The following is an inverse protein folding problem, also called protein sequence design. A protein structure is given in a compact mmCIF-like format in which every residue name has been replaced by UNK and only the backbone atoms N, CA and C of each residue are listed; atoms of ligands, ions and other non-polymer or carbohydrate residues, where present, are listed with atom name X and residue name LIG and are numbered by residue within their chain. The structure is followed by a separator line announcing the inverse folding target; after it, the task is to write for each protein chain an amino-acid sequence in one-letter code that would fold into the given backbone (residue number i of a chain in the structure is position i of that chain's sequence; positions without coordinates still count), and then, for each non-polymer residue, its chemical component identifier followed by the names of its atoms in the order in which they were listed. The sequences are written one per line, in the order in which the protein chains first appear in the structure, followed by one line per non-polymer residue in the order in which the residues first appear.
data_IF_691198430326
#
_entry.id   IF_691198430326
#
_cell.length_a   1.000
_cell.length_b   1.000
_cell.length_c   1.000
_cell.angle_alpha   90.00
_cell.angle_beta   90.00
_cell.angle_gamma   90.00
#
_symmetry.space_group_name_H-M   'P 1'
#
loop_
_entity.id
_entity.type
_entity.pdbx_description
1 polymer ?
#
# COMPACT_ATOMS: atom_id res chain seq x y z
N UNK A 1 -15.16 22.21 24.53
CA UNK A 1 -14.21 22.32 23.55
C UNK A 1 -13.99 20.86 22.85
N UNK A 2 -13.82 20.46 21.45
CA UNK A 2 -13.13 19.24 20.80
C UNK A 2 -12.41 18.53 21.54
N UNK A 3 -12.33 17.26 22.13
CA UNK A 3 -11.60 16.58 23.26
C UNK A 3 -11.04 15.14 21.89
N UNK A 4 -9.78 15.13 22.29
CA UNK A 4 -8.97 13.86 21.84
C UNK A 4 -9.79 12.67 22.68
N UNK A 5 -10.00 12.18 22.25
CA UNK A 5 -10.75 10.84 22.75
C UNK A 5 -9.72 9.39 22.74
N UNK A 6 -9.24 9.04 21.01
CA UNK A 6 -8.18 8.19 21.07
C UNK A 6 -6.76 9.00 20.38
N UNK A 7 -5.74 8.24 20.58
CA UNK A 7 -4.49 8.11 19.81
C UNK A 7 -4.06 7.04 19.40
N UNK A 8 -4.13 7.10 17.99
CA UNK A 8 -3.22 5.65 17.63
C UNK A 8 -2.08 5.77 16.82
N UNK A 9 -0.61 5.54 17.27
CA UNK A 9 0.36 5.48 16.87
C UNK A 9 0.62 4.30 15.57
N UNK A 10 0.98 4.95 14.57
CA UNK A 10 1.48 4.40 13.60
C UNK A 10 2.71 4.07 13.39
N UNK A 11 2.90 3.35 11.47
CA UNK A 11 4.74 3.42 11.59
C UNK A 11 5.39 5.04 10.98
N UNK A 12 4.23 5.44 9.86
CA UNK A 12 4.78 6.69 9.53
C UNK A 12 3.35 7.96 9.72
N UNK A 13 2.21 7.44 10.35
CA UNK A 13 1.34 8.92 11.01
C UNK A 13 1.08 8.63 12.49
N UNK A 14 0.33 8.93 13.03
CA UNK A 14 -0.62 9.06 14.16
C UNK A 14 -1.91 9.78 14.18
N UNK A 15 -2.61 9.23 14.50
CA UNK A 15 -3.97 8.97 14.21
C UNK A 15 -4.50 9.87 15.43
N UNK A 16 -4.41 11.03 15.37
CA UNK A 16 -5.85 11.60 16.70
C UNK A 16 -7.38 11.43 16.43
N UNK A 17 -8.09 10.80 17.31
CA UNK A 17 -9.31 10.60 17.21
C UNK A 17 -9.96 11.88 18.01
N UNK A 18 -10.94 12.93 17.33
CA UNK A 18 -11.51 13.50 17.94
C UNK A 18 -12.81 13.74 18.21
N UNK A 19 -13.86 14.01 19.08
CA UNK A 19 -15.16 14.15 19.20
C UNK A 19 -15.86 15.34 19.13
N UNK A 20 -16.01 15.91 17.80
CA UNK A 20 -16.58 17.34 17.68
C UNK A 20 -17.85 17.55 18.51
N UNK A 21 -17.44 19.27 19.53
CA UNK A 21 -18.67 18.93 20.11
C UNK A 21 -20.14 19.38 19.48
N UNK A 22 -20.94 19.26 20.02
CA UNK A 22 -22.19 19.34 19.99
C UNK A 22 -22.66 20.64 18.89
N UNK A 23 -23.06 20.54 17.63
CA UNK A 23 -23.22 21.35 16.91
C UNK A 23 -22.14 22.32 15.99
N UNK A 24 -21.20 21.42 16.27
CA UNK A 24 -20.33 21.42 15.22
C UNK A 24 -20.39 20.71 14.03
N UNK A 25 -20.12 21.32 12.64
CA UNK A 25 -20.47 21.09 11.50
C UNK A 25 -19.20 20.11 11.41
N UNK A 26 -19.03 19.21 10.80
CA UNK A 26 -17.81 18.01 10.29
C UNK A 26 -17.20 19.00 9.43
N UNK A 27 -17.78 19.80 8.45
CA UNK A 27 -17.29 20.29 7.24
C UNK A 27 -16.20 21.90 7.56
N UNK A 28 -16.41 22.04 8.71
CA UNK A 28 -15.78 23.44 9.39
C UNK A 28 -14.05 22.45 9.99
N UNK A 29 -14.21 21.01 10.16
CA UNK A 29 -13.14 20.71 10.71
C UNK A 29 -12.24 19.89 9.58
N UNK A 30 -12.85 19.81 8.72
CA UNK A 30 -11.97 19.27 7.41
C UNK A 30 -11.27 20.77 6.69
N UNK A 31 -12.00 21.91 6.30
CA UNK A 31 -11.81 23.16 6.06
C UNK A 31 -10.41 23.86 6.95
N UNK A 32 -10.48 23.19 7.92
CA UNK A 32 -9.26 23.70 8.86
C UNK A 32 -8.17 23.10 8.63
N UNK A 33 -7.89 22.16 7.50
CA UNK A 33 -7.07 20.79 7.23
C UNK A 33 -5.26 21.86 6.95
N UNK A 34 -5.28 23.64 6.56
CA UNK A 34 -4.44 23.81 6.12
C UNK A 34 -3.57 24.83 7.75
N UNK A 35 -4.54 25.25 8.13
CA UNK A 35 -4.41 26.05 9.28
C UNK A 35 -4.25 24.70 10.60
N UNK A 36 -4.39 23.48 10.46
CA UNK A 36 -4.31 22.43 11.51
C UNK A 36 -2.97 21.75 10.87
N UNK A 37 -2.37 21.74 9.94
CA UNK A 37 -1.26 21.75 9.66
C UNK A 37 -0.16 22.50 9.71
N UNK A 38 -0.53 23.52 9.91
CA UNK A 38 0.58 24.99 10.23
C UNK A 38 0.51 24.95 11.91
N UNK A 39 -0.06 24.62 12.76
CA UNK A 39 -0.71 25.01 13.99
C UNK A 39 0.31 23.78 14.60
N UNK A 40 0.74 22.50 13.74
CA UNK A 40 0.94 21.41 14.00
C UNK A 40 2.45 21.24 13.30
N UNK A 41 3.07 22.46 12.92
CA UNK A 41 4.37 22.33 12.23
C UNK A 41 4.07 21.32 11.02
N UNK A 42 3.44 20.35 10.99
CA UNK A 42 3.45 19.16 9.60
C UNK A 42 3.43 19.74 8.30
N UNK A 43 4.29 19.35 7.60
CA UNK A 43 3.82 19.20 5.72
C UNK A 43 2.90 19.23 5.10
N UNK A 44 1.62 18.00 6.12
CA UNK A 44 0.53 18.05 5.39
C UNK A 44 -0.22 17.13 6.37
N UNK A 45 -1.71 17.48 6.70
CA UNK A 45 -2.21 16.68 7.93
C UNK A 45 -3.70 15.79 6.83
N UNK A 46 -4.07 14.69 7.04
CA UNK A 46 -5.33 14.20 6.52
C UNK A 46 -6.17 14.16 7.14
N UNK A 47 -7.48 14.43 7.09
CA UNK A 47 -8.54 14.19 7.68
C UNK A 47 -9.96 13.22 7.38
N UNK A 48 -9.63 12.48 8.10
CA UNK A 48 -10.68 11.00 8.32
C UNK A 48 -12.01 11.70 8.69
N UNK A 49 -13.42 12.01 7.92
CA UNK A 49 -14.58 12.47 8.97
C UNK A 49 -15.83 11.57 7.94
N UNK A 50 -16.85 11.03 8.85
CA UNK A 50 -16.38 10.37 9.99
C UNK A 50 -15.70 9.42 9.61
N UNK A 51 -15.21 8.77 11.10
CA UNK A 51 -14.43 7.53 11.31
C UNK A 51 -15.27 6.72 11.25
N UNK A 52 -15.60 5.41 9.85
CA UNK A 52 -16.55 4.19 9.93
C UNK A 52 -16.59 3.80 10.68
N UNK A 53 -17.79 3.65 11.02
CA UNK A 53 -18.83 2.66 12.30
C UNK A 53 -18.35 4.06 14.34
N UNK A 54 -17.70 5.33 13.77
CA UNK A 54 -17.68 6.13 14.92
C UNK A 54 -18.17 7.20 14.79
N UNK A 55 -18.82 8.01 15.73
CA UNK A 55 -19.46 9.41 16.16
C UNK A 55 -18.29 10.13 16.04
N UNK A 56 -16.82 10.27 15.50
CA UNK A 56 -15.24 11.10 15.55
C UNK A 56 -15.02 11.41 14.01
N UNK A 57 -14.02 12.13 13.89
CA UNK A 57 -13.27 12.71 12.70
C UNK A 57 -11.59 11.99 13.69
N UNK A 58 -11.04 11.88 12.61
CA UNK A 58 -9.29 10.99 12.67
C UNK A 58 -8.99 12.60 12.46
N UNK A 59 -8.04 12.80 12.68
CA UNK A 59 -6.70 13.42 11.79
C UNK A 59 -5.39 12.64 12.49
N UNK A 60 -4.72 12.62 11.11
CA UNK A 60 -3.94 12.10 10.78
C UNK A 60 -2.56 13.07 10.30
N UNK A 61 -1.97 12.99 11.67
CA UNK A 61 -0.39 13.37 11.47
C UNK A 61 1.05 12.97 11.21
N UNK A 62 1.90 13.55 10.14
CA UNK A 62 3.15 12.55 9.52
C UNK A 62 3.99 12.73 11.32
N UNK A 63 4.78 11.43 11.47
CA UNK A 63 5.32 11.17 12.30
C UNK A 63 6.69 11.99 11.93
N UNK A 64 7.23 12.27 13.22
CA UNK A 64 8.69 12.99 12.97
C UNK A 64 9.89 12.09 12.36
N UNK A 65 9.61 10.44 13.15
CA UNK A 65 10.19 9.72 12.68
C UNK A 65 9.33 9.00 12.00
N UNK A 66 9.53 8.31 10.67
CA UNK A 66 8.90 7.06 10.20
C UNK A 66 9.56 5.59 10.22
N UNK A 67 8.40 4.52 10.54
CA UNK A 67 9.53 3.80 11.23
C UNK A 67 9.34 2.75 9.42
N UNK A 68 10.39 2.29 9.35
CA UNK A 68 10.56 1.48 7.78
C UNK A 68 9.71 -0.21 8.53
N UNK A 69 9.23 -0.10 7.21
CA UNK A 69 7.77 -1.66 7.13
C UNK A 69 9.20 -2.66 6.15
N UNK A 70 9.58 -3.19 6.79
CA UNK A 70 10.13 -4.55 5.92
C UNK A 70 9.18 -5.28 5.16
N UNK A 71 9.34 -6.02 3.95
CA UNK A 71 8.37 -7.37 3.79
C UNK A 71 8.46 -8.22 4.43
N UNK A 72 9.54 -8.80 5.09
CA UNK A 72 9.64 -10.16 5.93
C UNK A 72 8.38 -9.52 6.81
N UNK A 73 8.88 -8.38 7.97
CA UNK A 73 7.36 -8.42 9.21
C UNK A 73 5.96 -8.19 8.36
N UNK A 74 5.86 -8.19 7.62
CA UNK A 74 4.49 -7.93 6.64
C UNK A 74 4.26 -9.67 6.67
N UNK A 75 4.87 -10.54 5.80
CA UNK A 75 4.96 -12.12 5.99
C UNK A 75 4.33 -12.62 6.61
N UNK A 76 5.55 -12.46 7.89
CA UNK A 76 5.94 -13.19 8.65
C UNK A 76 4.79 -14.03 9.24
N UNK A 77 3.62 -13.08 9.53
CA UNK A 77 2.31 -13.94 10.17
C UNK A 77 1.21 -15.27 9.39
N UNK A 78 1.64 -14.77 7.93
CA UNK A 78 0.67 -15.28 7.25
C UNK A 78 1.71 -16.11 6.31
N UNK A 79 2.67 -16.40 5.96
CA UNK A 79 3.47 -17.12 4.85
C UNK A 79 4.17 -18.43 5.54
N UNK A 80 4.49 -19.31 4.94
CA UNK A 80 3.81 -19.71 3.96
C UNK A 80 2.24 -19.47 3.68
N UNK A 81 1.71 -19.02 3.02
CA UNK A 81 0.35 -18.80 2.90
C UNK A 81 -0.10 -20.47 1.52
N UNK A 82 -1.51 -20.48 2.65
CA UNK A 82 -2.47 -21.77 1.39
C UNK A 82 -2.56 -21.10 -0.18
N UNK A 83 -3.46 -19.60 0.04
CA UNK A 83 -3.23 -19.10 -0.94
C UNK A 83 -1.99 -18.79 -2.03
N UNK A 84 -1.41 -19.25 -3.23
CA UNK A 84 -0.43 -19.21 -3.98
C UNK A 84 -0.11 -17.69 -4.25
N UNK A 85 -1.55 -16.56 -4.04
CA UNK A 85 -1.73 -15.36 -4.71
C UNK A 85 -1.71 -14.40 -3.78
N UNK A 86 -1.27 -14.63 -2.55
CA UNK A 86 -1.77 -13.80 -0.89
C UNK A 86 0.00 -13.13 -1.43
N UNK A 87 -0.38 -11.71 -1.11
CA UNK A 87 0.49 -10.93 -1.41
C UNK A 87 1.12 -9.55 -0.61
N UNK A 88 2.08 -9.36 0.11
CA UNK A 88 2.15 -8.43 1.29
C UNK A 88 2.37 -7.23 0.85
N UNK A 89 1.46 -6.06 1.32
CA UNK A 89 1.18 -4.19 0.38
C UNK A 89 1.74 -3.83 1.98
N UNK A 90 1.74 -3.98 3.05
CA UNK A 90 2.63 -2.86 3.78
C UNK A 90 1.62 -2.83 5.72
N UNK A 91 1.72 -2.33 6.74
CA UNK A 91 0.87 -1.93 7.80
C UNK A 91 -0.11 -1.15 7.58
N UNK A 92 -0.60 -0.83 8.42
CA UNK A 92 -1.77 0.11 8.65
C UNK A 92 -1.71 1.25 9.19
N UNK A 93 -2.18 2.01 9.93
CA UNK A 93 -2.59 2.92 10.65
C UNK A 93 -2.09 2.44 12.42
N UNK A 94 -2.43 1.46 12.28
CA UNK A 94 -2.89 0.63 13.57
C UNK A 94 -1.35 -0.05 13.81
N UNK A 95 -0.33 -0.07 12.99
CA UNK A 95 0.63 -1.23 12.61
C UNK A 95 0.35 -2.52 12.25
N UNK A 96 -0.72 -2.68 12.25
CA UNK A 96 -1.19 -4.36 11.46
C UNK A 96 -0.83 -4.80 10.07
N UNK A 97 -0.06 -5.87 9.92
CA UNK A 97 0.61 -6.35 8.72
C UNK A 97 -0.69 -6.65 7.73
N UNK A 98 -0.98 -5.84 6.23
CA UNK A 98 -1.86 -6.03 5.61
C UNK A 98 -1.02 -6.91 4.16
N UNK A 99 -2.12 -8.41 4.15
CA UNK A 99 -2.00 -8.79 3.20
C UNK A 99 -2.97 -9.14 2.00
N UNK A 100 -3.26 -9.48 1.00
CA UNK A 100 -4.40 -9.68 -0.11
C UNK A 100 -3.95 -10.53 -1.08
N UNK A 101 -5.52 -11.37 -1.13
CA UNK A 101 -5.02 -12.44 -2.36
C UNK A 101 -5.38 -11.98 -3.73
N UNK A 102 -4.75 -11.63 -4.36
CA UNK A 102 -4.63 -11.10 -5.69
C UNK A 102 -5.59 -12.11 -6.94
N UNK A 103 -5.98 -13.48 -6.43
CA UNK A 103 -6.81 -14.31 -6.90
C UNK A 103 -8.50 -13.54 -6.95
N UNK A 104 -8.67 -12.33 -5.88
CA UNK A 104 -9.39 -12.02 -5.39
C UNK A 104 -9.71 -10.85 -5.93
N UNK A 105 -8.90 -10.34 -6.16
CA UNK A 105 -8.98 -8.87 -6.97
C UNK A 105 -8.04 -9.26 -8.68
N UNK A 106 -9.06 -9.83 -9.16
CA UNK A 106 -8.84 -10.87 -10.32
C UNK A 106 -7.96 -9.46 -11.45
N UNK A 107 -7.67 -8.02 -11.34
CA UNK A 107 -6.85 -7.06 -11.93
C UNK A 107 -6.89 -6.41 -11.09
N UNK A 108 -5.74 -5.86 -10.36
CA UNK A 108 -4.81 -4.66 -9.61
C UNK A 108 -4.36 -3.41 -10.78
N UNK A 109 -4.62 -2.75 -10.36
CA UNK A 109 -3.98 -1.11 -11.28
C UNK A 109 -2.91 -0.77 -9.60
N UNK A 110 -1.30 -0.45 -10.34
CA UNK A 110 -0.66 0.21 -9.29
C UNK A 110 -0.10 1.43 -9.98
N UNK A 111 -0.85 2.80 -9.55
CA UNK A 111 -0.40 3.95 -9.88
C UNK A 111 0.34 4.88 -8.93
N UNK A 112 1.38 6.12 -9.52
CA UNK A 112 2.18 6.94 -8.81
C UNK A 112 3.47 7.36 -9.22
N UNK A 113 3.71 8.48 -8.87
CA UNK A 113 4.83 9.53 -9.09
C UNK A 113 6.24 8.94 -8.75
N UNK A 114 7.05 9.59 -9.78
CA UNK A 114 8.38 9.38 -9.06
C UNK A 114 8.91 9.66 -7.78
N UNK A 115 9.27 7.81 -7.26
CA UNK A 115 10.02 8.52 -5.61
C UNK A 115 8.64 7.81 -4.62
N UNK A 116 7.10 7.85 -5.43
CA UNK A 116 5.66 7.48 -4.37
C UNK A 116 6.13 5.83 -3.63
N UNK A 117 7.32 4.81 -4.43
CA UNK A 117 7.41 4.01 -3.58
C UNK A 117 6.87 2.86 -4.55
N UNK A 118 6.32 2.91 -6.01
CA UNK A 118 5.30 2.44 -7.05
C UNK A 118 6.47 0.86 -7.22
N UNK A 119 7.30 0.98 -7.72
CA UNK A 119 8.01 -0.12 -7.74
C UNK A 119 8.45 -0.73 -7.03
N UNK A 120 8.78 -0.39 -5.97
CA UNK A 120 9.29 -1.00 -4.59
C UNK A 120 7.92 -1.70 -3.68
N UNK A 121 7.01 -1.15 -4.08
CA UNK A 121 5.36 -2.45 -4.06
C UNK A 121 5.27 -3.06 -5.31
N UNK A 122 5.85 -3.47 -6.25
CA UNK A 122 5.43 -4.02 -7.32
C UNK A 122 6.30 -5.54 -7.21
N UNK A 123 7.88 -5.20 -6.94
CA UNK A 123 8.73 -5.94 -6.82
C UNK A 123 8.14 -6.93 -4.83
N UNK A 124 7.71 -6.04 -4.03
CA UNK A 124 7.15 -6.80 -2.73
C UNK A 124 6.25 -7.76 -3.32
N UNK A 125 5.15 -6.93 -4.30
CA UNK A 125 4.17 -8.38 -4.88
C UNK A 125 4.86 -9.11 -5.38
N UNK A 126 5.78 -9.49 -6.68
CA UNK A 126 6.82 -10.72 -6.78
C UNK A 126 7.39 -10.94 -6.07
N UNK A 127 8.14 -10.47 -4.82
CA UNK A 127 8.67 -11.55 -3.98
C UNK A 127 8.19 -11.60 -3.09
N UNK A 128 6.76 -11.56 -2.80
CA UNK A 128 5.53 -12.54 -2.02
C UNK A 128 4.95 -13.55 -2.82
N UNK A 129 5.07 -13.45 -4.09
CA UNK A 129 4.91 -14.63 -5.03
C UNK A 129 5.74 -15.62 -5.03
N UNK A 130 7.15 -15.62 -5.20
CA UNK A 130 8.33 -16.02 -5.26
C UNK A 130 8.76 -16.97 -3.62
N UNK A 131 8.25 -16.21 -2.72
CA UNK A 131 8.99 -16.88 -1.51
C UNK A 131 7.41 -17.84 -0.95
N UNK A 132 6.31 -17.70 -1.55
CA UNK A 132 4.93 -18.39 -1.44
C UNK A 132 4.66 -19.85 -2.46
N UNK A 133 5.15 -19.64 -3.72
CA UNK A 133 4.41 -20.45 -4.67
C UNK A 133 5.90 -21.41 -5.44
N UNK A 134 5.63 -22.72 -6.08
CA UNK A 134 6.61 -23.32 -6.76
C UNK A 134 6.43 -22.91 -7.99
N UNK A 135 7.53 -22.98 -8.99
CA UNK A 135 7.32 -22.63 -10.87
C UNK A 135 6.57 -23.12 -10.97
N UNK A 136 5.77 -24.05 -10.80
CA UNK A 136 4.46 -25.07 -11.30
C UNK A 136 3.02 -24.37 -10.93
N UNK A 137 3.13 -23.90 -9.90
CA UNK A 137 1.69 -23.34 -9.10
C UNK A 137 1.90 -21.99 -9.86
N UNK A 138 2.68 -21.12 -10.12
CA UNK A 138 2.25 -19.68 -10.54
C UNK A 138 3.54 -19.81 -11.19
N UNK A 139 2.74 -18.80 -12.56
CA UNK A 139 3.53 -18.70 -13.72
C UNK A 139 3.32 -16.78 -13.80
N UNK A 140 4.57 -15.95 -14.51
CA UNK A 140 4.98 -14.59 -14.58
C UNK A 140 5.30 -14.53 -15.83
N UNK A 141 4.27 -13.66 -16.37
CA UNK A 141 4.27 -13.00 -17.65
C UNK A 141 4.95 -11.36 -17.29
N UNK A 142 6.45 -10.85 -16.65
CA UNK A 142 6.89 -9.52 -17.05
C UNK A 142 7.14 -8.62 -18.15
N UNK A 143 6.33 -7.21 -18.32
CA UNK A 143 6.19 -6.06 -19.45
C UNK A 143 7.21 -5.25 -18.35
N UNK A 144 8.69 -4.56 -19.13
CA UNK A 144 9.09 -3.35 -18.75
C UNK A 144 9.78 -2.86 -19.79
N UNK A 145 8.90 -2.04 -20.70
CA UNK A 145 9.23 -1.48 -21.80
C UNK A 145 10.18 -0.13 -21.61
N UNK A 146 10.74 0.01 -20.47
CA UNK A 146 12.01 1.06 -19.71
C UNK A 146 12.74 0.30 -19.60
N UNK A 147 13.00 -0.58 -19.24
CA UNK A 147 13.89 -1.60 -18.67
C UNK A 147 14.92 -1.35 -17.77
N UNK A 148 13.91 -0.34 -16.66
CA UNK A 148 14.25 -0.23 -15.25
C UNK A 148 13.93 -1.06 -14.19
N UNK A 149 12.98 -1.48 -13.72
CA UNK A 149 12.50 -2.34 -12.93
C UNK A 149 12.81 -3.99 -12.91
N UNK A 150 12.65 -4.29 -13.71
CA UNK A 150 11.66 -5.73 -13.92
C UNK A 150 13.29 -6.73 -14.45
N UNK A 151 14.18 -6.29 -15.12
CA UNK A 151 14.78 -7.15 -15.86
C UNK A 151 15.68 -7.95 -14.82
N UNK A 152 16.10 -7.47 -13.55
CA UNK A 152 16.16 -8.59 -12.49
C UNK A 152 15.49 -9.95 -12.13
N UNK A 153 14.47 -9.41 -12.62
CA UNK A 153 13.89 -11.06 -12.84
C UNK A 153 13.96 -12.05 -13.56
N UNK A 154 14.71 -11.89 -14.60
CA UNK A 154 15.34 -12.70 -15.95
C UNK A 154 15.81 -14.21 -15.12
N UNK A 155 15.59 -15.01 -16.07
CA UNK A 155 16.15 -16.45 -15.48
C UNK A 155 15.28 -16.97 -14.35
N UNK A 156 14.79 -16.33 -13.98
CA UNK A 156 14.02 -17.32 -12.57
C UNK A 156 13.04 -18.25 -13.39
N UNK A 157 12.60 -19.16 -12.36
CA UNK A 157 11.79 -20.22 -13.39
C UNK A 157 10.61 -20.25 -12.97
N UNK A 158 9.75 -19.23 -12.36
CA UNK A 158 8.83 -18.78 -12.76
C UNK A 158 8.28 -17.60 -13.64
N UNK A 159 9.09 -17.65 -14.80
CA UNK A 159 8.42 -16.85 -15.90
C UNK A 159 8.69 -17.91 -16.86
N UNK A 160 7.41 -17.21 -17.63
CA UNK A 160 7.00 -17.99 -19.19
C UNK A 160 7.96 -17.82 -19.93
N UNK A 161 8.26 -16.75 -20.42
CA UNK A 161 8.92 -15.84 -21.51
C UNK A 161 10.28 -14.99 -20.66
N UNK A 162 11.23 -14.73 -21.09
CA UNK A 162 12.06 -13.58 -20.63
C UNK A 162 11.29 -12.33 -20.69
N UNK A 163 11.58 -11.16 -19.73
CA UNK A 163 11.27 -9.80 -19.44
C UNK A 163 10.75 -9.36 -20.89
N UNK A 164 9.39 -8.91 -21.01
CA UNK A 164 9.10 -8.47 -22.28
C UNK A 164 9.48 -6.78 -22.24
N UNK A 165 10.34 -6.76 -23.11
CA UNK A 165 11.18 -4.55 -23.07
C UNK A 165 10.03 -4.47 -24.99
N UNK A 166 10.04 -4.73 -25.39
CA UNK A 166 9.22 -4.15 -26.31
C UNK A 166 7.54 -4.58 -26.68
N UNK A 167 7.26 -3.33 -26.86
CA UNK A 167 5.58 -2.85 -26.63
C UNK A 167 4.91 -4.06 -27.69
N UNK A 168 5.22 -4.05 -29.02
CA UNK A 168 4.80 -5.06 -29.98
C UNK A 168 4.97 -6.07 -29.49
N UNK A 169 5.63 -6.65 -28.81
CA UNK A 169 5.60 -7.83 -28.28
C UNK A 169 4.95 -8.20 -27.07
N UNK A 170 4.29 -7.42 -26.28
CA UNK A 170 4.25 -6.88 -25.45
C UNK A 170 2.36 -7.15 -25.41
N UNK A 171 2.08 -6.91 -26.75
CA UNK A 171 0.63 -7.04 -27.52
C UNK A 171 0.45 -8.37 -27.75
N UNK A 172 1.55 -8.71 -28.40
CA UNK A 172 1.41 -10.17 -28.75
C UNK A 172 1.60 -11.34 -27.84
N UNK A 173 2.10 -10.94 -27.05
CA UNK A 173 2.06 -11.71 -25.52
C UNK A 173 0.93 -11.66 -24.80
N UNK A 174 0.28 -10.96 -25.00
CA UNK A 174 -1.01 -10.50 -24.42
C UNK A 174 -2.00 -11.30 -24.93
N UNK A 175 -1.98 -11.15 -26.54
CA UNK A 175 -3.14 -11.86 -27.20
C UNK A 175 -3.10 -13.27 -27.11
N UNK A 176 -2.07 -14.25 -26.31
CA UNK A 176 -2.27 -15.36 -26.85
C UNK A 176 -2.25 -15.79 -24.77
N UNK A 177 -2.58 -14.85 -24.29
CA UNK A 177 -3.63 -15.34 -22.90
C UNK A 177 -4.82 -15.64 -23.00
#
# INVERSE_FOLDING_TARGET
MPKVTQIKIGPAVTQYEIQPAQGVKVSKIVNLHNDIALALAAKDVRIEAPIPGRSAVGIEVPNEKISLVSLKEVLDEKFPSNNKLEVGLGRDISGDPITVPLNEMPHLLVAGSTGSGKSVCINGIITSILLNAKPHEVKLMLIDPKMVELNVYNGIPHLLIPVVTNPHKAAQALEKL
#
